data_IF_855283546637
#
_entry.id   IF_855283546637
#
_cell.length_a   1.000
_cell.length_b   1.000
_cell.length_c   1.000
_cell.angle_alpha   90.00
_cell.angle_beta   90.00
_cell.angle_gamma   90.00
#
_symmetry.space_group_name_H-M   'P 1'
#
loop_
_entity.id
_entity.type
_entity.pdbx_description
1 polymer ?
#
# COMPACT_ATOMS: atom_id res chain seq x y z
N UNK A 1 12.08 -6.29 11.50
CA UNK A 1 10.79 -7.02 12.37
C UNK A 1 9.72 -6.03 12.35
N UNK A 2 8.53 -6.90 11.86
CA UNK A 2 7.07 -6.29 11.04
C UNK A 2 6.43 -5.58 12.40
N UNK A 3 6.54 -6.62 13.19
CA UNK A 3 5.36 -6.79 14.32
C UNK A 3 6.40 -7.05 16.04
N UNK A 4 5.77 -5.44 16.32
CA UNK A 4 5.91 -5.15 17.53
C UNK A 4 5.11 -5.43 18.22
N UNK A 5 4.51 -6.33 19.55
CA UNK A 5 3.32 -6.49 20.01
C UNK A 5 3.13 -7.97 20.13
N UNK A 6 2.56 -8.56 19.59
CA UNK A 6 2.45 -10.48 19.78
C UNK A 6 3.21 -10.74 18.95
N UNK A 7 4.39 -11.69 19.24
CA UNK A 7 5.07 -12.66 18.51
C UNK A 7 4.14 -13.62 17.82
N UNK A 8 3.70 -13.38 16.32
CA UNK A 8 3.05 -14.48 15.31
C UNK A 8 3.37 -15.50 15.87
N UNK A 9 1.96 -16.80 15.67
CA UNK A 9 2.38 -17.88 16.10
C UNK A 9 3.57 -18.75 15.07
N UNK A 10 3.98 -19.61 15.26
CA UNK A 10 5.13 -20.36 14.33
C UNK A 10 4.69 -20.40 12.68
N UNK A 11 3.42 -21.14 12.85
CA UNK A 11 2.59 -20.96 11.65
C UNK A 11 2.84 -19.82 11.10
N UNK A 12 2.61 -18.83 11.50
CA UNK A 12 2.96 -17.53 10.59
C UNK A 12 4.20 -17.48 10.02
N UNK A 13 5.19 -17.28 11.04
CA UNK A 13 6.50 -17.18 10.76
C UNK A 13 7.11 -17.93 9.29
N UNK A 14 6.25 -19.13 9.25
CA UNK A 14 6.72 -20.20 8.29
C UNK A 14 5.99 -19.66 7.14
N UNK A 15 4.90 -19.48 7.00
CA UNK A 15 4.34 -17.88 5.83
C UNK A 15 5.05 -16.94 5.29
N UNK A 16 6.02 -16.52 6.61
CA UNK A 16 6.57 -15.30 5.46
C UNK A 16 7.67 -16.02 5.30
N UNK A 17 8.22 -16.80 5.79
CA UNK A 17 9.58 -17.85 5.17
C UNK A 17 9.36 -18.15 4.08
N UNK A 18 8.74 -18.79 3.89
CA UNK A 18 8.28 -19.81 2.65
C UNK A 18 7.46 -19.34 1.10
N UNK A 19 6.73 -17.93 1.60
CA UNK A 19 5.44 -17.89 0.18
C UNK A 19 6.88 -16.55 -0.31
N UNK A 20 7.10 -17.02 -1.38
CA UNK A 20 7.76 -15.95 -2.20
C UNK A 20 6.92 -14.57 -2.51
N UNK A 21 7.76 -13.65 -3.04
CA UNK A 21 6.84 -12.62 -2.97
C UNK A 21 6.07 -12.38 -4.61
N UNK A 22 5.29 -11.88 -4.86
CA UNK A 22 4.31 -12.29 -6.12
C UNK A 22 3.11 -11.37 -6.13
N UNK A 23 2.53 -11.82 -7.31
CA UNK A 23 1.18 -11.16 -7.41
C UNK A 23 0.12 -11.67 -8.28
N UNK A 24 -1.39 -11.74 -8.02
CA UNK A 24 -2.04 -12.15 -9.13
C UNK A 24 -2.14 -10.91 -9.75
N UNK A 25 -2.56 -11.73 -11.28
CA UNK A 25 -3.31 -10.71 -12.30
C UNK A 25 -4.74 -10.87 -12.82
N UNK A 26 -5.41 -10.38 -12.76
CA UNK A 26 -6.85 -10.99 -13.38
C UNK A 26 -7.73 -9.56 -14.25
N UNK A 27 -8.03 -10.36 -15.11
CA UNK A 27 -9.07 -9.75 -16.25
C UNK A 27 -10.67 -9.85 -16.12
N UNK A 28 -11.02 -8.92 -15.70
CA UNK A 28 -12.58 -8.78 -15.48
C UNK A 28 -12.94 -7.38 -15.60
N UNK A 29 -14.06 -7.23 -16.89
CA UNK A 29 -15.12 -6.04 -16.83
C UNK A 29 -14.50 -5.02 -17.30
N UNK A 30 -13.96 -5.41 -18.63
CA UNK A 30 -12.75 -4.52 -19.05
C UNK A 30 -11.76 -3.67 -17.58
N UNK A 31 -11.52 -4.05 -16.52
CA UNK A 31 -10.47 -4.03 -16.10
C UNK A 31 -9.29 -4.83 -15.30
N UNK A 32 -8.29 -4.51 -15.41
CA UNK A 32 -7.23 -5.38 -14.71
C UNK A 32 -7.08 -4.83 -13.03
N UNK A 33 -6.50 -6.13 -12.46
CA UNK A 33 -6.30 -6.04 -11.39
C UNK A 33 -5.41 -7.19 -11.01
N UNK A 34 -4.26 -6.27 -10.04
CA UNK A 34 -3.58 -6.62 -9.38
C UNK A 34 -3.55 -6.65 -7.95
N UNK A 35 -3.22 -7.84 -7.78
CA UNK A 35 -2.64 -7.99 -5.87
C UNK A 35 -1.73 -8.29 -5.88
N UNK A 36 -0.53 -7.25 -4.81
CA UNK A 36 0.54 -7.54 -4.93
C UNK A 36 0.83 -8.25 -3.70
N UNK A 37 1.88 -8.96 -3.08
CA UNK A 37 2.12 -9.69 -1.56
C UNK A 37 3.46 -9.25 -1.56
N UNK A 38 3.97 -9.02 -0.62
CA UNK A 38 5.70 -8.81 -0.50
C UNK A 38 5.79 -8.61 0.85
N UNK A 39 7.10 -8.61 1.52
CA UNK A 39 7.30 -8.17 2.77
C UNK A 39 7.13 -6.80 2.96
N UNK A 40 6.64 -5.94 4.10
CA UNK A 40 6.23 -5.01 4.00
C UNK A 40 7.39 -3.43 3.49
N UNK A 41 8.17 -3.76 3.81
CA UNK A 41 8.95 -2.64 3.39
C UNK A 41 8.86 -2.75 1.84
N UNK A 42 8.90 -3.84 1.07
CA UNK A 42 9.18 -3.78 -0.24
C UNK A 42 7.45 -3.38 -0.48
N UNK A 43 6.99 -3.82 -0.34
CA UNK A 43 5.29 -3.25 -0.83
C UNK A 43 5.44 -1.79 -0.91
N UNK A 44 5.41 -1.43 0.56
CA UNK A 44 5.84 0.44 0.89
C UNK A 44 6.65 0.91 -0.42
N UNK A 45 8.07 0.26 -0.48
CA UNK A 45 8.98 0.62 -1.79
C UNK A 45 8.05 0.33 -2.98
N UNK A 46 7.44 -1.21 -3.41
CA UNK A 46 6.89 -1.19 -4.21
C UNK A 46 5.51 0.62 -5.16
N UNK A 47 4.83 0.43 -4.54
CA UNK A 47 3.90 1.83 -4.21
C UNK A 47 5.14 3.05 -4.61
N UNK A 48 5.52 3.28 -4.08
CA UNK A 48 6.53 5.07 -4.48
C UNK A 48 7.11 4.48 -5.51
N UNK A 49 7.68 3.21 -6.02
CA UNK A 49 8.49 3.13 -7.44
C UNK A 49 7.61 2.57 -8.48
N UNK A 50 6.17 2.23 -8.04
CA UNK A 50 5.14 2.08 -9.25
C UNK A 50 4.65 3.31 -9.74
N UNK A 51 4.27 4.11 -8.47
CA UNK A 51 3.80 5.39 -8.45
C UNK A 51 4.38 6.69 -10.15
N UNK A 52 5.95 5.93 -10.07
CA UNK A 52 6.26 7.20 -10.89
C UNK A 52 6.01 6.92 -12.40
N UNK A 53 4.86 5.77 -12.58
CA UNK A 53 4.28 5.49 -14.05
C UNK A 53 2.94 6.46 -14.19
N UNK A 54 2.66 7.12 -12.90
CA UNK A 54 1.27 7.61 -12.96
C UNK A 54 1.48 9.22 -13.43
N UNK A 55 0.71 9.86 -13.93
CA UNK A 55 1.03 11.21 -14.11
C UNK A 55 1.22 12.25 -13.02
N UNK A 56 1.77 13.49 -13.58
CA UNK A 56 2.79 14.19 -12.87
C UNK A 56 1.67 15.03 -11.39
N UNK A 57 0.43 14.81 -11.71
CA UNK A 57 -1.14 15.02 -10.89
C UNK A 57 -1.83 13.95 -10.69
N UNK A 58 -2.16 13.77 -9.45
CA UNK A 58 -2.89 12.57 -9.05
C UNK A 58 -3.79 13.11 -7.92
N UNK A 59 -5.01 12.55 -7.70
CA UNK A 59 -5.78 12.35 -6.70
C UNK A 59 -5.57 11.44 -5.67
N UNK A 60 -5.38 11.55 -4.49
CA UNK A 60 -5.44 10.98 -3.14
C UNK A 60 -6.38 11.03 -2.04
N UNK A 61 -6.26 9.87 -1.47
CA UNK A 61 -6.94 9.35 -0.28
C UNK A 61 -6.20 8.74 0.42
N UNK A 62 -6.23 9.40 1.60
CA UNK A 62 -5.52 8.44 2.81
C UNK A 62 -6.42 7.94 3.71
N UNK A 63 -6.58 6.89 4.66
CA UNK A 63 -7.48 6.48 5.42
C UNK A 63 -6.71 6.00 6.73
N UNK A 64 -6.75 6.67 7.50
CA UNK A 64 -6.18 6.29 8.79
C UNK A 64 -7.23 5.58 9.68
N UNK A 65 -7.45 4.07 9.86
CA UNK A 65 -8.02 3.22 10.71
C UNK A 65 -8.16 2.78 11.63
N UNK A 66 -6.78 3.35 12.70
CA UNK A 66 -6.45 3.69 13.78
C UNK A 66 -7.42 4.21 14.44
N UNK A 67 -7.33 5.73 14.19
CA UNK A 67 -7.72 7.39 14.22
C UNK A 67 -9.14 7.39 13.77
N UNK A 68 -9.99 6.70 12.66
CA UNK A 68 -10.73 6.92 11.94
C UNK A 68 -11.57 7.99 11.24
N UNK A 69 -9.78 8.86 11.10
CA UNK A 69 -9.63 9.94 10.22
C UNK A 69 -9.16 9.68 8.86
N UNK A 70 -9.99 10.32 7.60
CA UNK A 70 -10.15 10.34 6.27
C UNK A 70 -9.44 11.81 5.82
N UNK A 71 -8.69 11.95 4.41
CA UNK A 71 -8.66 12.57 4.04
C UNK A 71 -8.68 12.85 2.52
N UNK A 72 -8.64 13.63 1.31
CA UNK A 72 -8.78 13.31 -0.19
C UNK A 72 -8.20 14.96 -0.46
N UNK A 73 -7.21 14.86 -1.70
CA UNK A 73 -7.15 15.90 -2.61
C UNK A 73 -7.12 15.82 -3.86
N UNK A 74 -7.67 16.66 -4.51
CA UNK A 74 -7.37 16.13 -6.29
C UNK A 74 -6.17 17.24 -6.63
N UNK A 75 -6.05 16.75 -7.68
CA UNK A 75 -4.28 17.09 -8.34
C UNK A 75 -3.26 17.25 -7.67
N UNK A 76 -3.32 16.43 -6.58
CA UNK A 76 -1.63 16.49 -5.78
C UNK A 76 -0.72 16.21 -7.02
N UNK A 77 0.51 17.05 -6.35
CA UNK A 77 1.71 16.47 -7.40
C UNK A 77 2.17 15.33 -6.74
N UNK A 78 2.52 14.75 -8.02
CA UNK A 78 3.43 12.82 -7.45
C UNK A 78 4.37 13.24 -6.97
N UNK A 79 4.95 13.88 -6.99
CA UNK A 79 6.57 14.09 -6.43
C UNK A 79 6.39 14.45 -4.92
N UNK A 80 5.59 15.34 -4.29
CA UNK A 80 4.88 15.37 -3.12
C UNK A 80 4.15 14.41 -2.50
N UNK A 81 3.71 13.49 -3.26
CA UNK A 81 2.96 11.82 -2.75
C UNK A 81 4.02 11.02 -2.30
N UNK A 82 5.32 10.76 -3.68
CA UNK A 82 5.97 10.02 -3.50
C UNK A 82 7.31 10.65 -2.10
N UNK A 83 7.12 11.96 -1.78
CA UNK A 83 8.22 11.90 -0.84
C UNK A 83 7.56 11.85 0.40
N UNK A 84 6.51 12.22 0.77
CA UNK A 84 5.95 11.86 2.06
C UNK A 84 5.08 9.91 2.26
N UNK A 85 5.27 9.40 1.24
CA UNK A 85 5.77 8.07 1.13
C UNK A 85 7.02 7.46 1.75
N UNK A 86 7.63 8.32 1.08
CA UNK A 86 9.06 7.87 1.46
C UNK A 86 9.34 7.78 2.77
N UNK A 87 8.87 9.36 3.54
CA UNK A 87 9.00 9.59 4.85
C UNK A 87 8.59 8.84 5.33
N UNK A 88 7.30 7.95 5.38
CA UNK A 88 5.92 6.99 6.10
C UNK A 88 6.89 5.98 6.16
N UNK A 89 7.43 5.24 5.34
CA UNK A 89 7.74 4.17 4.82
C UNK A 89 8.42 3.35 6.29
N UNK A 90 9.05 3.70 7.03
CA UNK A 90 9.37 2.41 8.03
C UNK A 90 8.27 2.22 9.54
N UNK A 91 7.27 3.66 9.18
CA UNK A 91 5.91 3.44 10.29
C UNK A 91 5.02 2.75 9.24
N UNK A 92 5.11 2.94 8.58
CA UNK A 92 3.90 1.77 7.65
C UNK A 92 4.32 0.33 7.36
N UNK A 93 5.60 0.13 7.52
CA UNK A 93 6.08 -1.05 7.38
C UNK A 93 5.67 -1.65 8.39
N UNK A 94 5.96 -0.67 9.52
CA UNK A 94 6.21 -1.17 10.34
C UNK A 94 4.66 -1.57 11.82
N UNK A 95 3.93 -0.51 11.41
CA UNK A 95 2.65 -0.45 11.98
C UNK A 95 1.10 -1.35 11.11
N UNK A 96 1.43 -0.70 10.02
CA UNK A 96 0.45 -0.76 9.16
C UNK A 96 -0.61 0.28 9.47
N UNK A 97 -1.87 -0.37 8.90
CA UNK A 97 -3.10 0.13 9.44
C UNK A 97 -3.84 2.07 8.76
N UNK A 98 -2.85 2.03 7.56
CA UNK A 98 -3.44 3.16 7.19
C UNK A 98 -3.52 2.54 5.56
N UNK A 99 -4.57 3.06 4.97
CA UNK A 99 -4.99 2.92 3.58
C UNK A 99 -4.32 4.10 2.58
N UNK A 100 -3.54 4.49 1.78
CA UNK A 100 -3.02 5.24 0.93
C UNK A 100 -3.28 4.66 -0.39
N UNK A 101 -4.39 5.39 -1.36
CA UNK A 101 -4.96 5.66 -2.85
C UNK A 101 -4.28 6.49 -3.50
N UNK A 102 -3.81 6.19 -4.48
CA UNK A 102 -3.34 7.36 -5.63
C UNK A 102 -4.04 6.98 -6.81
N UNK A 103 -5.09 7.85 -7.46
CA UNK A 103 -6.23 7.73 -8.95
C UNK A 103 -5.83 8.71 -9.48
N UNK A 104 -6.01 8.22 -10.83
CA UNK A 104 -6.40 8.57 -12.19
C UNK A 104 -7.31 8.21 -12.77
N UNK A 105 -7.55 8.40 -13.94
CA UNK A 105 -8.88 8.41 -15.07
C UNK A 105 -8.45 6.94 -15.17
N UNK A 106 -7.24 6.50 -15.54
CA UNK A 106 -7.41 4.84 -16.19
C UNK A 106 -6.65 3.94 -15.21
N UNK A 107 -5.68 4.68 -13.84
CA UNK A 107 -5.11 3.59 -12.55
C UNK A 107 -5.12 4.06 -11.41
N UNK A 108 -5.60 3.09 -10.39
CA UNK A 108 -5.57 3.51 -9.43
C UNK A 108 -4.49 2.06 -8.34
N UNK A 109 -3.68 3.05 -7.77
CA UNK A 109 -2.23 2.14 -6.81
C UNK A 109 -3.23 2.13 -5.39
N UNK A 110 -3.46 1.23 -4.60
CA UNK A 110 -3.82 1.20 -3.20
C UNK A 110 -2.84 0.29 -2.48
N UNK A 111 -2.08 1.13 -1.46
CA UNK A 111 -1.51 0.29 -0.09
C UNK A 111 -2.87 0.25 0.70
N UNK A 112 -2.61 -0.64 0.85
CA UNK A 112 -3.93 -1.35 2.22
C UNK A 112 -3.41 -1.23 3.55
N UNK A 113 -4.70 -1.14 4.41
CA UNK A 113 -4.13 -1.37 6.17
C UNK A 113 -2.90 -2.57 6.18
N UNK A 114 -3.34 -3.34 5.40
CA UNK A 114 -2.15 -4.57 5.86
C UNK A 114 -1.25 -5.00 4.74
N UNK A 115 -0.65 -3.75 4.26
CA UNK A 115 0.59 -3.51 3.54
C UNK A 115 1.08 -4.52 2.43
N UNK A 116 -0.36 -4.73 1.23
CA UNK A 116 -0.53 -5.39 0.37
C UNK A 116 -1.09 -3.98 -0.49
N UNK A 117 -0.47 -4.16 -1.68
CA UNK A 117 -0.99 -3.39 -3.20
C UNK A 117 -1.79 -3.76 -3.87
N UNK A 118 -2.73 -3.04 -4.02
CA UNK A 118 -3.61 -3.22 -5.31
C UNK A 118 -3.00 -1.99 -6.09
N UNK A 119 -3.64 -2.96 -7.18
CA UNK A 119 -3.40 -1.97 -8.93
C UNK A 119 -4.96 -2.32 -9.49
N UNK A 120 -5.86 -1.70 -10.04
CA UNK A 120 -6.60 -1.67 -10.86
C UNK A 120 -6.27 -0.10 -11.95
N UNK A 121 -6.41 -1.07 -13.07
CA UNK A 121 -6.50 -0.34 -14.47
C UNK A 121 -7.35 -0.89 -15.72
N UNK A 122 -6.94 0.00 -16.72
CA UNK A 122 -7.39 -0.09 -18.31
C UNK A 122 -6.55 -0.47 -19.27
N UNK A 123 -4.95 -1.45 -18.20
CA UNK A 123 -4.77 -1.45 -19.53
C UNK A 123 -3.68 -3.15 -18.39
N UNK A 124 -3.09 -3.64 -19.29
CA UNK A 124 -2.47 -4.72 -19.16
C UNK A 124 -0.90 -4.07 -18.57
N UNK A 125 -0.58 -2.85 -18.97
CA UNK A 125 1.10 -2.75 -18.66
C UNK A 125 1.74 -2.75 -16.98
N UNK A 126 0.87 -2.81 -15.95
CA UNK A 126 0.53 -3.44 -14.95
C UNK A 126 1.46 -4.61 -14.88
N UNK A 127 1.45 -5.67 -15.58
CA UNK A 127 1.52 -7.26 -15.19
C UNK A 127 3.77 -6.93 -15.83
N UNK A 128 4.07 -6.40 -16.96
CA UNK A 128 5.05 -6.12 -17.24
C UNK A 128 6.17 -5.14 -16.27
N UNK A 129 5.08 -4.10 -15.73
CA UNK A 129 6.02 -3.67 -14.87
C UNK A 129 6.21 -4.21 -13.47
N UNK A 130 5.14 -5.36 -13.07
CA UNK A 130 5.39 -6.07 -11.64
C UNK A 130 6.47 -7.06 -11.87
N UNK A 131 6.74 -7.45 -13.10
CA UNK A 131 7.86 -8.53 -13.77
C UNK A 131 8.82 -8.30 -13.66
N UNK A 132 8.67 -6.74 -14.51
CA UNK A 132 10.22 -5.97 -14.08
C UNK A 132 10.97 -5.48 -12.95
N UNK A 133 9.57 -5.60 -11.89
CA UNK A 133 10.51 -4.92 -10.68
C UNK A 133 10.97 -6.53 -10.14
N UNK A 134 10.85 -7.59 -10.65
CA UNK A 134 11.00 -9.23 -9.82
C UNK A 134 10.68 -10.05 -9.32
N UNK A 135 8.89 -9.71 -9.52
CA UNK A 135 7.50 -9.92 -8.81
C UNK A 135 7.54 -11.40 -10.01
N UNK A 136 6.48 -12.50 -9.55
CA UNK A 136 6.46 -13.51 -10.27
C UNK A 136 5.17 -13.63 -10.29
N UNK A 137 4.19 -13.67 -11.26
CA UNK A 137 2.58 -14.62 -11.58
C UNK A 137 2.38 -15.08 -10.72
N UNK A 138 1.45 -15.25 -9.91
CA UNK A 138 0.78 -16.79 -9.27
C UNK A 138 -0.66 -17.05 -9.41
N UNK A 139 -0.77 -17.36 -9.40
CA UNK A 139 -2.52 -18.31 -9.68
C UNK A 139 -3.00 -17.69 -8.31
N UNK A 140 -2.13 -17.87 -6.85
CA UNK A 140 -2.88 -17.56 -5.63
C UNK A 140 -1.83 -17.04 -5.16
N UNK A 141 -1.34 -15.71 -4.21
CA UNK A 141 -0.65 -15.10 -3.41
C UNK A 141 -1.53 -14.96 -1.68
N UNK A 142 -0.59 -15.24 -0.91
CA UNK A 142 -0.88 -15.46 0.52
C UNK A 142 -0.25 -14.11 1.09
N UNK A 143 -1.33 -13.46 1.71
CA UNK A 143 -0.82 -12.34 2.69
C UNK A 143 0.07 -12.82 3.77
N UNK A 144 1.32 -11.76 3.27
CA UNK A 144 2.25 -11.90 4.27
C UNK A 144 2.18 -11.09 5.68
N UNK A 145 1.48 -10.08 5.54
CA UNK A 145 0.62 -9.14 6.65
C UNK A 145 0.22 -9.80 7.97
N UNK A 146 -0.10 -9.67 9.06
CA UNK A 146 -0.95 -9.86 10.20
C UNK A 146 -2.44 -9.28 9.66
N UNK A 147 -3.34 -9.96 9.44
CA UNK A 147 -4.72 -9.63 9.26
C UNK A 147 -5.10 -9.55 10.32
N UNK A 148 -4.93 -8.82 10.85
CA UNK A 148 -5.70 -8.17 12.39
C UNK A 148 -7.20 -7.67 12.03
N UNK A 149 -7.87 -7.56 12.88
CA UNK A 149 -9.10 -7.11 12.76
C UNK A 149 -8.20 -5.03 13.24
N UNK A 150 -9.65 -4.42 12.70
CA UNK A 150 -9.41 -2.82 13.30
C UNK A 150 -8.73 -2.31 14.39
N UNK A 151 -9.60 -3.52 15.56
CA UNK A 151 -9.05 -3.17 16.49
C UNK A 151 -7.43 -3.61 17.45
N UNK A 152 -7.22 -4.42 16.27
CA UNK A 152 -6.20 -5.01 16.90
C UNK A 152 -4.68 -4.39 16.12
N UNK A 153 -4.91 -2.93 15.52
CA UNK A 153 -3.68 -2.16 15.40
C UNK A 153 -3.20 -1.65 16.25
N UNK A 154 -1.79 -1.93 16.36
CA UNK A 154 -1.22 -1.34 17.62
C UNK A 154 -1.01 0.36 17.33
N UNK A 155 -1.44 0.90 18.98
CA UNK A 155 -1.08 2.12 18.66
C UNK A 155 0.26 2.57 18.54
N UNK A 156 0.14 3.64 17.99
CA UNK A 156 1.40 4.41 17.14
C UNK A 156 0.94 5.90 17.09
N UNK A 157 1.43 6.56 18.36
CA UNK A 157 1.41 7.80 17.87
C UNK A 157 2.13 8.64 17.39
N UNK A 158 3.26 8.06 16.77
CA UNK A 158 4.08 8.36 15.61
C UNK A 158 3.63 8.34 14.50
N UNK A 159 3.17 7.37 14.01
CA UNK A 159 2.47 7.43 12.80
C UNK A 159 1.05 7.94 12.75
N UNK A 160 0.63 7.72 13.55
CA UNK A 160 -0.64 8.98 13.55
C UNK A 160 -0.32 10.46 13.10
N UNK A 161 0.62 11.19 14.17
CA UNK A 161 1.24 12.51 13.79
C UNK A 161 1.48 12.25 12.75
N UNK A 162 2.40 11.45 11.80
CA UNK A 162 3.46 11.49 10.69
C UNK A 162 2.05 11.35 9.85
N UNK A 163 1.05 10.57 9.78
CA UNK A 163 -0.14 10.74 9.02
C UNK A 163 -0.60 11.99 8.48
N UNK A 164 -0.73 12.92 9.87
CA UNK A 164 -1.43 13.87 9.87
C UNK A 164 -0.79 14.50 9.20
N UNK A 165 0.14 14.76 9.73
CA UNK A 165 1.46 15.74 8.67
C UNK A 165 1.49 16.01 7.65
N UNK A 166 1.22 14.64 7.05
CA UNK A 166 1.77 14.36 5.93
C UNK A 166 0.23 14.68 5.03
N UNK A 167 -0.71 14.72 5.27
CA UNK A 167 -1.67 15.11 4.54
C UNK A 167 -1.88 16.52 4.62
N UNK A 168 -1.71 17.19 5.77
CA UNK A 168 -1.59 18.55 5.90
C UNK A 168 -0.06 18.99 4.76
N UNK A 169 0.39 18.75 4.27
CA UNK A 169 1.62 19.03 3.84
C UNK A 169 1.40 18.46 2.14
N UNK A 170 0.44 17.88 2.19
CA UNK A 170 -0.24 17.52 0.47
C UNK A 170 -1.43 18.07 0.45
N UNK A 171 -2.04 19.14 1.09
CA UNK A 171 -2.89 19.77 1.01
C UNK A 171 -4.57 19.35 1.38
N UNK A 172 -4.14 18.14 1.85
CA UNK A 172 -5.29 16.99 1.79
C UNK A 172 -6.44 17.90 2.77
N UNK A 173 -8.01 17.50 2.31
CA UNK A 173 -9.00 18.15 2.70
C UNK A 173 -9.54 17.00 4.18
N UNK A 174 -9.87 16.71 4.83
CA UNK A 174 -11.15 15.84 5.85
C UNK A 174 -11.90 15.38 4.84
N UNK A 175 -12.36 14.32 4.97
CA UNK A 175 -12.91 13.46 4.26
C UNK A 175 -14.39 13.25 4.75
#
# INVERSE_FOLDING_TARGET
>A
MFFRGRQPEASIWRRFRVSPDGFTFTHDDGYYTAHVVANAERVVDLFHTLSDELPPAIDVVMDDLRSGRSWKGESVALPDVRESVARLKNLLARYGGVELSAYTSEDQLTLNPYIELFIYARTDRWLYLLEGKGLEEQARVRSKSWKTNRQHFPAAPDLVNAVTAAAERLGLQPA
#
